data_IF_569162592852
#
_entry.id   IF_569162592852
#
_cell.length_a   1.000
_cell.length_b   1.000
_cell.length_c   1.000
_cell.angle_alpha   90.00
_cell.angle_beta   90.00
_cell.angle_gamma   90.00
#
_symmetry.space_group_name_H-M   'P 1'
#
loop_
_entity.id
_entity.type
_entity.pdbx_description
1 polymer ?
#
# COMPACT_ATOMS: atom_id res chain seq x y z
N UNK A 1 1.76 -12.84 -8.10
CA UNK A 1 2.55 -11.69 -7.57
C UNK A 1 2.66 -13.00 -6.29
N UNK A 2 4.12 -13.04 -6.04
CA UNK A 2 4.58 -13.87 -4.92
C UNK A 2 4.78 -12.91 -3.84
N UNK A 3 4.09 -13.39 -2.40
CA UNK A 3 3.38 -13.05 -0.83
C UNK A 3 5.28 -12.76 -0.29
N UNK A 4 6.08 -11.72 -0.85
CA UNK A 4 7.43 -12.04 -0.26
C UNK A 4 7.80 -10.85 0.57
N UNK A 5 8.97 -10.58 1.20
CA UNK A 5 9.42 -9.38 1.75
C UNK A 5 10.17 -8.03 0.87
N UNK A 6 10.80 -8.65 -0.52
CA UNK A 6 10.88 -7.75 -1.58
C UNK A 6 9.10 -6.98 -2.08
N UNK A 7 8.15 -8.20 -2.37
CA UNK A 7 7.36 -7.87 -2.55
C UNK A 7 6.53 -6.59 -1.60
N UNK A 8 6.69 -6.59 -0.17
CA UNK A 8 6.13 -6.09 0.63
C UNK A 8 7.00 -4.74 0.39
N UNK A 9 8.23 -4.68 0.33
CA UNK A 9 9.25 -3.69 0.01
C UNK A 9 8.32 -2.56 -0.78
N UNK A 10 8.50 -3.26 -2.20
CA UNK A 10 7.74 -2.25 -3.20
C UNK A 10 6.57 -2.11 -3.40
N UNK A 11 5.48 -2.82 -3.04
CA UNK A 11 4.21 -1.87 -2.22
C UNK A 11 4.68 -0.36 -1.41
N UNK A 12 5.82 -0.68 -0.38
CA UNK A 12 5.92 0.48 0.54
C UNK A 12 6.57 1.76 -0.65
N UNK A 13 7.83 1.44 -1.34
CA UNK A 13 8.60 2.34 -2.00
C UNK A 13 6.92 3.10 -2.81
N UNK A 14 5.85 2.30 -3.38
CA UNK A 14 5.00 3.05 -4.26
C UNK A 14 4.45 4.22 -3.30
N UNK A 15 4.60 4.29 -1.91
CA UNK A 15 3.72 4.67 -0.96
C UNK A 15 4.71 6.23 -0.51
N UNK A 16 5.77 5.86 -0.17
CA UNK A 16 7.48 6.48 -0.44
C UNK A 16 7.53 7.57 -1.13
N UNK A 17 7.60 7.20 -2.66
CA UNK A 17 7.65 8.19 -3.91
C UNK A 17 6.77 8.62 -3.83
N UNK A 18 5.33 8.63 -3.57
CA UNK A 18 3.70 9.07 -3.54
C UNK A 18 3.79 10.50 -2.11
N UNK A 19 5.27 10.71 -1.66
CA UNK A 19 5.17 11.71 -0.19
C UNK A 19 4.32 10.88 0.70
N UNK A 20 3.77 9.83 1.02
CA UNK A 20 3.30 9.03 1.92
C UNK A 20 4.44 8.29 2.88
N UNK A 21 4.05 8.53 3.82
CA UNK A 21 5.14 8.09 5.79
C UNK A 21 4.24 6.56 5.47
N UNK A 22 4.91 5.45 5.66
CA UNK A 22 4.38 4.13 6.22
C UNK A 22 5.09 4.35 7.53
N UNK A 23 3.99 4.23 8.53
CA UNK A 23 4.00 3.40 10.16
C UNK A 23 4.01 2.59 10.35
N UNK A 24 4.62 1.76 11.31
CA UNK A 24 4.33 0.80 11.86
C UNK A 24 4.09 0.15 13.49
N UNK A 25 2.60 0.34 13.93
CA UNK A 25 2.29 1.00 15.15
C UNK A 25 1.43 -0.34 15.89
N UNK A 26 1.20 0.16 16.99
CA UNK A 26 0.25 -0.59 17.83
C UNK A 26 -1.27 -0.30 17.81
N UNK A 27 -1.97 -0.71 17.21
CA UNK A 27 -3.65 -0.50 17.01
C UNK A 27 -4.17 -2.09 16.58
N UNK A 28 -5.38 -1.35 17.01
CA UNK A 28 -6.78 -2.44 16.88
C UNK A 28 -7.73 -1.64 15.31
N UNK A 29 -7.14 -1.68 14.47
CA UNK A 29 -7.89 -1.32 12.98
C UNK A 29 -8.52 -2.72 12.82
N UNK A 30 -9.87 -2.24 12.66
CA UNK A 30 -10.92 -3.23 12.23
C UNK A 30 -10.49 -4.02 10.62
N UNK A 31 -9.87 -2.77 9.68
CA UNK A 31 -9.04 -3.58 8.50
C UNK A 31 -8.00 -3.64 8.30
N UNK A 32 -6.98 -3.66 9.48
CA UNK A 32 -5.12 -3.58 10.02
C UNK A 32 -4.45 -2.31 9.34
N UNK A 33 -5.24 -1.48 8.65
CA UNK A 33 -4.37 0.16 8.62
C UNK A 33 -5.51 1.49 9.33
N UNK A 34 -4.45 2.58 8.97
CA UNK A 34 -5.88 3.84 9.05
C UNK A 34 -4.80 4.70 8.20
N UNK A 35 -5.60 5.69 7.72
CA UNK A 35 -4.80 6.32 6.68
C UNK A 35 -5.08 7.91 7.39
N UNK A 36 -4.19 8.70 7.33
CA UNK A 36 -4.14 9.93 7.85
C UNK A 36 -4.04 11.10 6.38
N UNK A 37 -4.86 11.22 5.56
CA UNK A 37 -4.70 11.89 4.20
C UNK A 37 -4.20 12.95 4.38
N UNK A 38 -4.45 13.81 4.89
CA UNK A 38 -3.94 14.92 5.84
C UNK A 38 -2.70 15.65 5.87
N UNK A 39 -2.07 14.31 6.80
CA UNK A 39 -0.36 14.15 6.48
C UNK A 39 0.15 13.17 5.96
N UNK A 40 -0.64 13.00 5.09
CA UNK A 40 0.32 11.90 4.40
C UNK A 40 0.78 10.61 5.04
N UNK A 41 -0.04 10.33 5.83
CA UNK A 41 0.92 9.29 6.60
C UNK A 41 -0.47 7.97 6.33
N UNK A 42 0.42 6.30 6.27
CA UNK A 42 -0.93 5.68 6.34
C UNK A 42 0.03 4.75 7.82
N UNK A 43 -0.55 4.17 8.27
CA UNK A 43 -0.23 3.55 9.84
C UNK A 43 -0.89 2.22 9.36
N UNK A 44 0.01 0.79 9.64
CA UNK A 44 0.22 -0.24 9.85
C UNK A 44 -0.07 -1.16 10.85
N UNK A 45 -0.81 -1.92 11.17
CA UNK A 45 -1.00 -2.80 13.01
C UNK A 45 0.09 -3.68 12.21
N UNK A 46 1.25 -2.90 13.49
CA UNK A 46 2.68 -3.90 13.75
C UNK A 46 2.45 -5.25 13.86
N UNK A 47 1.66 -5.69 14.17
CA UNK A 47 1.37 -7.48 14.74
C UNK A 47 1.04 -8.04 13.01
N UNK A 48 0.68 -7.51 11.85
CA UNK A 48 0.53 -7.82 10.87
C UNK A 48 1.69 -8.97 10.12
N UNK A 49 1.71 -10.29 9.88
CA UNK A 49 2.95 -10.54 9.12
C UNK A 49 3.09 -10.10 7.52
N UNK A 50 3.85 -10.41 7.00
CA UNK A 50 4.22 -10.25 5.64
C UNK A 50 3.07 -10.52 4.63
N UNK A 51 2.63 -11.38 4.57
CA UNK A 51 1.62 -11.68 4.05
C UNK A 51 -0.22 -10.62 4.02
N UNK A 52 -0.37 -10.18 5.69
CA UNK A 52 -1.33 -9.87 5.94
C UNK A 52 -1.10 -8.20 5.40
N UNK A 53 0.30 -7.59 5.76
CA UNK A 53 0.55 -6.45 5.18
C UNK A 53 0.33 -6.18 3.83
N UNK A 54 0.80 -7.28 3.01
CA UNK A 54 0.95 -7.26 1.63
C UNK A 54 -0.90 -6.90 0.99
N UNK A 55 -1.32 -7.72 1.40
CA UNK A 55 -3.07 -7.83 1.69
C UNK A 55 -3.86 -6.23 1.60
N UNK A 56 -3.33 -5.80 2.74
CA UNK A 56 -3.03 -4.71 3.79
C UNK A 56 -3.22 -3.57 2.71
N UNK A 57 -1.74 -3.14 1.73
CA UNK A 57 -1.24 -2.44 1.08
C UNK A 57 -2.20 -2.42 -0.54
N UNK A 58 -2.04 -3.70 -0.90
CA UNK A 58 -3.03 -4.37 -1.82
C UNK A 58 -4.90 -3.57 -2.17
N UNK A 59 -5.35 -3.78 -0.98
CA UNK A 59 -6.26 -2.55 -0.44
C UNK A 59 -6.44 -1.47 -0.51
N UNK A 60 -5.77 -0.69 0.35
CA UNK A 60 -5.48 0.56 0.44
C UNK A 60 -4.67 1.40 -0.81
N UNK A 61 -3.53 0.97 -0.97
CA UNK A 61 -2.88 1.88 -2.47
C UNK A 61 -4.03 1.89 -3.37
N UNK A 62 -5.26 1.44 -3.42
CA UNK A 62 -6.04 1.97 -4.72
C UNK A 62 -6.89 3.22 -4.53
N UNK A 63 -7.09 3.36 -3.06
CA UNK A 63 -7.53 3.94 -2.31
C UNK A 63 -7.26 5.71 -1.89
N UNK A 64 -5.86 5.70 -2.02
CA UNK A 64 -4.97 6.95 -2.39
C UNK A 64 -4.75 7.86 -3.34
N UNK A 65 -4.91 9.33 -3.44
CA UNK A 65 -4.33 10.03 -4.41
C UNK A 65 -3.15 9.73 -4.29
N UNK A 66 -2.32 9.35 -5.45
CA UNK A 66 -1.23 8.76 -5.67
C UNK A 66 -0.39 9.91 -7.05
N UNK A 67 0.14 10.36 -7.02
CA UNK A 67 1.01 11.17 -8.08
C UNK A 67 1.92 10.18 -9.03
N UNK A 68 0.98 9.57 -9.76
CA UNK A 68 2.04 8.54 -10.99
C UNK A 68 2.70 8.95 -11.61
N UNK A 69 2.87 10.20 -11.93
CA UNK A 69 4.49 11.39 -12.70
C UNK A 69 5.41 10.84 -11.39
N UNK A 70 5.17 10.95 -10.39
CA UNK A 70 6.54 10.79 -9.31
C UNK A 70 7.13 9.54 -9.02
N UNK A 71 6.40 8.42 -9.63
CA UNK A 71 6.45 7.12 -9.65
C UNK A 71 8.06 6.71 -10.33
N UNK A 72 8.45 5.66 -9.93
CA UNK A 72 9.49 5.25 -10.79
C UNK A 72 8.26 4.29 -12.36
N UNK A 73 9.42 3.67 -13.01
CA UNK A 73 9.04 2.87 -14.01
C UNK A 73 8.26 1.96 -13.27
N UNK A 74 8.90 1.32 -12.84
CA UNK A 74 8.69 -0.22 -11.76
C UNK A 74 7.69 0.02 -11.36
N UNK A 75 8.04 1.20 -9.93
CA UNK A 75 6.72 1.11 -9.56
C UNK A 75 5.01 2.18 -10.06
N UNK A 76 5.02 2.60 -11.42
CA UNK A 76 4.20 2.88 -12.09
C UNK A 76 3.47 1.11 -12.50
N UNK A 77 4.16 0.21 -13.26
CA UNK A 77 3.97 -1.13 -13.42
C UNK A 77 3.18 -1.40 -12.42
N UNK A 78 4.14 -1.70 -11.56
CA UNK A 78 3.19 -2.34 -10.08
C UNK A 78 2.06 -1.41 -9.63
N UNK A 79 2.09 -0.06 -9.64
CA UNK A 79 0.69 0.45 -9.22
C UNK A 79 -0.52 -0.01 -10.09
N UNK A 80 -0.38 -0.09 -11.13
CA UNK A 80 -1.23 -0.28 -12.16
C UNK A 80 -1.77 -1.96 -12.48
N UNK A 81 -1.08 -2.50 -12.08
CA UNK A 81 -1.09 -4.00 -11.18
C UNK A 81 -1.94 -4.15 -10.69
N UNK A 82 -1.97 -3.83 -9.33
CA UNK A 82 -2.28 -3.00 -8.27
C UNK A 82 -3.69 -2.78 -8.35
N UNK A 83 -4.16 -1.60 -9.34
CA UNK A 83 -5.02 -1.16 -9.49
C UNK A 83 -5.93 -1.51 -10.06
N UNK A 84 -5.38 -2.12 -11.27
CA UNK A 84 -5.87 -3.24 -11.92
C UNK A 84 -6.76 -4.96 -11.63
N UNK A 85 -6.25 -5.14 -10.73
CA UNK A 85 -6.54 -6.37 -9.55
C UNK A 85 -7.75 -5.44 -9.21
N UNK A 86 -7.86 -4.28 -8.00
CA UNK A 86 -9.18 -3.68 -7.24
C UNK A 86 -10.18 -3.77 -8.28
N UNK A 87 -9.85 -3.45 -9.33
CA UNK A 87 -11.41 -3.31 -10.35
C UNK A 87 -11.77 -4.40 -10.65
N UNK A 88 -11.17 -5.76 -10.74
CA UNK A 88 -11.58 -6.85 -11.33
C UNK A 88 -12.18 -7.79 -10.09
N UNK A 89 -11.73 -7.22 -8.52
CA UNK A 89 -12.83 -8.22 -7.68
C UNK A 89 -14.28 -7.37 -7.20
N UNK A 90 -14.69 -6.09 -7.74
CA UNK A 90 -15.45 -5.50 -7.45
C UNK A 90 -16.82 -5.47 -8.80
N UNK A 91 -16.47 -6.54 -9.89
CA UNK A 91 -17.11 -6.81 -11.00
C UNK A 91 -17.38 -8.28 -11.04
#
# INVERSE_FOLDING_TARGET
>A
MKYTATTLKKLEDILGESAFTVRYERGNFQSGYCILEQKRVVVLNKFLNVEGRINTLLELIPQLNIEFDKLTHESQKLYDDVVSKSLKATA
#
